data_IF_892245365084
#
_entry.id   IF_892245365084
#
_cell.length_a   1.000
_cell.length_b   1.000
_cell.length_c   1.000
_cell.angle_alpha   90.00
_cell.angle_beta   90.00
_cell.angle_gamma   90.00
#
_symmetry.space_group_name_H-M   'P 1'
#
loop_
_entity.id
_entity.type
_entity.pdbx_description
1 polymer ?
#
# COMPACT_ATOMS: atom_id res chain seq x y z
N UNK A 1 0.06 -0.82 35.01
CA UNK A 1 -1.33 -0.90 34.88
C UNK A 1 -1.65 -0.15 36.64
N UNK A 2 -2.40 1.04 36.71
CA UNK A 2 -2.74 2.07 38.07
C UNK A 2 -3.15 0.99 39.09
N UNK A 3 -3.35 1.30 40.26
CA UNK A 3 -3.88 0.37 41.64
C UNK A 3 -5.43 1.19 41.87
N UNK A 4 -6.18 1.30 40.67
CA UNK A 4 -7.66 1.62 40.74
C UNK A 4 -8.23 0.94 40.54
N UNK A 5 -9.40 0.99 41.04
CA UNK A 5 -10.51 -0.24 40.35
C UNK A 5 -10.81 -0.75 39.48
N UNK A 6 -10.42 0.33 38.18
CA UNK A 6 -10.37 -0.01 36.81
C UNK A 6 -9.17 -0.88 36.48
N UNK A 7 -8.63 -0.48 36.94
CA UNK A 7 -7.24 -0.89 36.86
C UNK A 7 -6.94 -2.51 36.96
N UNK A 8 -7.62 -2.67 38.29
CA UNK A 8 -7.81 -3.84 38.72
C UNK A 8 -8.36 -5.06 37.84
N UNK A 9 -9.78 -4.51 37.57
CA UNK A 9 -10.50 -4.76 35.87
C UNK A 9 -9.46 -5.50 35.13
N UNK A 10 -8.98 -4.17 34.47
CA UNK A 10 -8.02 -4.81 33.11
C UNK A 10 -6.65 -5.39 33.49
N UNK A 11 -6.11 -5.07 34.81
CA UNK A 11 -5.44 -6.45 35.05
C UNK A 11 -5.92 -7.76 35.01
N UNK A 12 -6.57 -7.98 35.92
CA UNK A 12 -7.73 -9.30 35.40
C UNK A 12 -7.98 -9.53 34.05
N UNK A 13 -8.52 -9.13 33.22
CA UNK A 13 -8.77 -9.77 31.93
C UNK A 13 -7.44 -9.43 30.78
N UNK A 14 -6.51 -8.64 31.48
CA UNK A 14 -4.97 -9.03 30.80
C UNK A 14 -4.57 -10.73 30.87
N UNK A 15 -4.77 -10.62 32.35
CA UNK A 15 -4.10 -12.29 33.34
C UNK A 15 -4.67 -13.04 32.11
N UNK A 16 -5.97 -13.27 31.89
CA UNK A 16 -6.97 -14.21 31.16
C UNK A 16 -5.95 -14.02 30.02
N UNK A 17 -5.72 -13.26 29.09
CA UNK A 17 -5.01 -13.15 28.08
C UNK A 17 -3.71 -13.73 28.16
N UNK A 18 -3.25 -13.90 29.39
CA UNK A 18 -1.87 -14.67 29.41
C UNK A 18 -0.57 -13.14 29.49
N UNK A 19 -1.03 -12.49 29.76
CA UNK A 19 -0.56 -11.32 29.91
C UNK A 19 0.56 -10.71 31.55
N UNK A 20 1.58 -10.60 31.75
CA UNK A 20 1.99 -10.02 32.45
C UNK A 20 1.10 -8.85 33.02
N UNK A 21 1.40 -8.32 34.41
CA UNK A 21 0.94 -7.00 35.00
C UNK A 21 1.40 -6.77 35.34
N UNK A 22 2.12 -5.36 35.10
CA UNK A 22 3.04 -4.57 36.14
C UNK A 22 2.48 -3.58 36.62
N UNK A 23 1.95 -3.74 38.31
CA UNK A 23 1.09 -2.39 39.10
C UNK A 23 1.99 -0.96 39.50
N UNK A 24 1.56 -0.27 39.23
CA UNK A 24 2.17 1.36 39.10
C UNK A 24 1.36 1.84 38.41
N UNK A 25 1.63 3.29 38.44
CA UNK A 25 1.21 5.17 37.80
C UNK A 25 2.17 6.15 38.18
N UNK A 26 2.22 6.95 37.52
CA UNK A 26 2.89 8.47 37.57
C UNK A 26 2.85 8.94 38.83
N UNK A 27 1.81 8.51 39.40
CA UNK A 27 1.26 9.08 41.18
C UNK A 27 1.44 8.02 41.98
N UNK A 28 1.54 6.67 41.94
CA UNK A 28 1.75 5.71 42.95
C UNK A 28 2.47 4.44 42.20
N UNK A 29 3.50 4.45 43.13
CA UNK A 29 4.79 3.00 42.79
C UNK A 29 4.96 3.03 41.25
N UNK A 30 5.28 4.59 40.88
CA UNK A 30 6.07 4.71 39.85
C UNK A 30 7.23 5.04 39.60
N UNK A 31 8.04 4.65 40.42
CA UNK A 31 9.78 4.28 40.14
C UNK A 31 9.64 2.70 40.03
N UNK A 32 9.33 2.09 41.43
CA UNK A 32 9.16 0.47 40.81
C UNK A 32 8.83 -0.16 39.99
N UNK A 33 7.69 0.49 40.05
CA UNK A 33 6.90 -0.26 38.45
C UNK A 33 7.66 -0.06 37.14
N UNK A 34 8.24 1.13 37.30
CA UNK A 34 9.55 1.33 35.74
C UNK A 34 10.25 0.45 36.15
N UNK A 35 11.17 0.14 37.08
CA UNK A 35 12.10 -0.39 37.34
C UNK A 35 11.80 -2.10 37.14
N UNK A 36 11.18 -2.16 37.50
CA UNK A 36 10.16 -3.38 37.44
C UNK A 36 10.16 -4.03 35.87
N UNK A 37 9.75 -2.95 35.24
CA UNK A 37 9.76 -2.76 33.50
C UNK A 37 11.17 -2.78 33.18
N UNK A 38 12.02 -2.73 33.20
CA UNK A 38 13.44 -2.55 33.13
C UNK A 38 13.95 -3.34 32.79
N UNK A 39 13.67 -4.31 34.00
CA UNK A 39 14.20 -5.85 34.58
C UNK A 39 13.96 -6.28 33.78
N UNK A 40 12.64 -6.59 33.42
CA UNK A 40 11.70 -7.47 32.31
C UNK A 40 12.38 -7.58 30.75
N UNK A 41 12.40 -6.10 30.58
CA UNK A 41 12.88 -5.43 28.86
C UNK A 41 14.32 -6.56 28.71
N UNK A 42 15.17 -6.10 29.81
CA UNK A 42 16.28 -6.95 29.56
C UNK A 42 16.66 -8.37 29.79
N UNK A 43 15.31 -9.16 30.26
CA UNK A 43 14.97 -10.17 29.98
C UNK A 43 14.29 -10.77 28.54
N UNK A 44 14.93 -9.79 27.66
CA UNK A 44 14.01 -9.93 26.11
C UNK A 44 12.52 -9.70 26.30
N UNK A 45 11.90 -9.66 27.19
CA UNK A 45 10.26 -9.42 27.10
C UNK A 45 10.00 -7.68 26.82
N UNK A 46 8.75 -7.70 25.74
CA UNK A 46 8.54 -6.70 25.23
C UNK A 46 7.22 -6.26 26.17
N UNK A 47 7.20 -4.44 26.57
CA UNK A 47 6.53 -4.15 27.36
C UNK A 47 6.00 -2.88 26.97
N UNK A 48 4.49 -2.65 27.37
CA UNK A 48 3.30 -1.88 27.08
C UNK A 48 3.21 -0.87 27.97
N UNK A 49 3.44 0.70 27.29
CA UNK A 49 2.77 1.63 28.52
C UNK A 49 1.31 2.44 28.10
N UNK A 50 0.97 2.89 29.07
CA UNK A 50 -0.54 4.04 28.61
C UNK A 50 0.10 5.43 28.39
N UNK A 51 0.53 5.71 27.73
CA UNK A 51 1.47 7.37 27.51
C UNK A 51 0.81 8.14 28.36
N UNK A 52 -0.51 8.31 28.91
CA UNK A 52 -0.85 9.98 29.20
C UNK A 52 -1.19 9.36 30.96
N UNK A 53 -0.92 8.46 30.95
CA UNK A 53 -0.69 7.43 32.74
C UNK A 53 -2.44 7.78 32.86
N UNK A 54 -2.85 7.70 34.26
CA UNK A 54 -4.09 7.53 34.89
C UNK A 54 -5.10 8.57 35.55
N UNK A 55 -4.49 9.47 34.71
CA UNK A 55 -5.10 11.27 35.47
C UNK A 55 -4.67 12.21 34.39
N UNK A 56 -3.97 11.69 32.96
CA UNK A 56 -4.30 12.75 32.09
C UNK A 56 -2.98 13.83 32.04
N UNK A 57 -3.06 14.68 31.70
CA UNK A 57 -4.43 14.91 30.19
C UNK A 57 -3.93 14.29 29.06
N UNK A 58 -4.66 14.24 28.62
CA UNK A 58 -5.23 12.95 27.31
C UNK A 58 -3.94 13.67 26.23
N UNK A 59 -3.56 12.53 25.31
CA UNK A 59 -2.47 12.90 24.37
C UNK A 59 -0.83 13.03 24.55
N UNK A 60 -0.93 13.45 26.09
CA UNK A 60 0.56 14.01 26.76
C UNK A 60 1.57 12.74 26.89
N UNK A 61 2.64 12.60 26.45
CA UNK A 61 3.24 11.48 26.67
C UNK A 61 4.06 11.50 27.99
N UNK A 62 3.84 10.75 28.91
CA UNK A 62 4.80 11.00 30.02
C UNK A 62 6.43 10.03 30.28
N UNK A 63 7.21 10.80 30.80
CA UNK A 63 8.62 10.41 30.88
C UNK A 63 8.80 9.26 30.75
N UNK A 64 8.11 8.10 31.52
CA UNK A 64 8.99 6.81 31.84
C UNK A 64 9.22 5.62 30.84
N UNK A 65 8.39 6.31 30.12
CA UNK A 65 8.85 5.21 28.66
C UNK A 65 9.97 5.84 27.66
N UNK A 66 10.19 6.71 27.73
CA UNK A 66 11.38 7.42 27.11
C UNK A 66 12.89 7.09 28.24
N UNK A 67 12.48 7.05 29.44
CA UNK A 67 13.77 6.67 30.46
C UNK A 67 13.80 5.15 30.47
N UNK A 68 12.97 4.65 30.10
CA UNK A 68 12.63 3.32 29.86
C UNK A 68 13.59 2.78 28.95
N UNK A 69 13.16 3.18 27.62
CA UNK A 69 13.92 3.53 26.01
C UNK A 69 15.41 3.25 26.54
N UNK A 70 15.71 4.74 27.13
CA UNK A 70 17.32 5.06 27.05
C UNK A 70 18.08 3.90 28.07
N UNK A 71 17.29 3.57 28.88
CA UNK A 71 18.27 2.69 30.17
C UNK A 71 18.00 1.03 29.43
N UNK A 72 17.50 1.05 28.48
CA UNK A 72 17.27 -1.14 28.26
C UNK A 72 17.88 -0.72 26.67
N UNK A 73 17.92 0.29 25.73
CA UNK A 73 18.47 0.46 24.34
C UNK A 73 16.92 0.10 23.48
N UNK A 74 16.18 -0.40 23.95
CA UNK A 74 14.81 -0.94 23.13
C UNK A 74 14.19 0.01 22.74
N UNK A 75 14.10 0.10 21.52
CA UNK A 75 12.83 1.35 20.67
C UNK A 75 12.14 1.31 21.19
N UNK A 76 11.17 2.40 21.26
CA UNK A 76 9.94 3.07 21.16
C UNK A 76 8.97 2.67 19.80
N UNK A 77 7.79 1.69 19.78
CA UNK A 77 6.63 1.95 19.02
C UNK A 77 5.40 2.48 19.33
N UNK A 78 5.10 3.53 18.74
CA UNK A 78 3.67 3.84 19.29
C UNK A 78 2.72 3.14 18.91
N UNK A 79 1.68 2.69 19.54
CA UNK A 79 0.13 2.08 18.82
C UNK A 79 -0.58 3.18 18.80
N UNK A 80 -1.35 3.36 18.03
CA UNK A 80 -3.10 3.66 17.74
C UNK A 80 -3.95 2.47 16.72
N UNK A 81 -5.20 2.82 17.29
CA UNK A 81 -6.08 1.80 16.94
C UNK A 81 -7.28 2.98 16.39
N UNK A 82 -8.45 2.21 15.72
CA UNK A 82 -9.53 2.90 15.58
C UNK A 82 -10.43 1.59 14.93
N UNK A 83 -11.84 1.95 15.05
CA UNK A 83 -12.72 0.87 14.73
C UNK A 83 -13.86 1.34 13.88
N UNK A 84 -14.39 1.20 13.09
CA UNK A 84 -15.33 1.40 12.35
C UNK A 84 -16.28 1.66 12.76
N UNK A 85 -17.01 0.68 13.53
CA UNK A 85 -17.95 1.12 14.58
C UNK A 85 -17.62 1.17 16.30
N UNK A 86 -17.87 2.15 16.64
CA UNK A 86 -17.18 2.21 18.23
C UNK A 86 -18.44 3.21 18.85
N UNK A 87 -18.26 2.90 20.05
CA UNK A 87 -19.12 3.70 21.41
C UNK A 87 -17.71 4.40 22.41
N UNK A 88 -17.62 5.84 22.44
CA UNK A 88 -17.10 6.99 23.17
C UNK A 88 -18.23 6.87 24.48
N UNK A 89 -16.84 6.97 25.35
CA UNK A 89 -17.37 7.01 26.76
C UNK A 89 -16.68 8.65 27.18
N UNK A 90 -17.82 9.14 26.57
CA UNK A 90 -17.57 10.82 26.78
C UNK A 90 -17.47 11.65 27.95
N UNK A 91 -18.05 11.25 29.34
CA UNK A 91 -17.49 11.22 30.62
C UNK A 91 -16.12 11.29 31.01
N UNK A 92 -15.83 10.28 30.25
CA UNK A 92 -14.18 9.98 30.49
C UNK A 92 -13.49 11.03 30.32
N UNK A 93 -12.32 10.76 30.67
CA UNK A 93 -11.01 12.52 30.62
C UNK A 93 -10.11 11.65 29.72
N UNK A 94 -9.88 10.72 29.39
CA UNK A 94 -9.18 9.95 27.82
C UNK A 94 -10.08 9.80 26.78
N UNK A 95 -11.96 9.74 27.07
CA UNK A 95 -12.88 9.42 25.75
C UNK A 95 -12.57 8.22 25.53
N UNK A 96 -12.57 7.05 26.21
CA UNK A 96 -12.33 5.68 25.51
C UNK A 96 -12.91 5.25 24.89
N UNK A 97 -12.43 4.87 23.60
CA UNK A 97 -13.26 4.14 22.71
C UNK A 97 -12.93 2.62 22.74
N UNK A 98 -15.00 1.77 23.02
CA UNK A 98 -15.24 0.58 22.80
C UNK A 98 -15.36 0.49 21.13
N UNK A 99 -14.54 -0.17 20.92
CA UNK A 99 -15.33 -1.02 19.53
C UNK A 99 -16.59 -2.31 19.70
N UNK A 100 -17.63 -1.77 18.69
CA UNK A 100 -18.52 -2.11 18.94
C UNK A 100 -18.84 -3.52 17.87
N UNK A 101 -19.38 -4.96 18.44
CA UNK A 101 -19.63 -6.06 17.96
C UNK A 101 -19.48 -5.76 16.37
N UNK A 102 -18.59 -6.74 15.72
CA UNK A 102 -18.79 -7.13 13.88
C UNK A 102 -18.07 -6.05 13.62
N UNK A 103 -17.15 -4.65 14.26
CA UNK A 103 -16.71 -3.81 13.69
C UNK A 103 -15.25 -4.29 13.41
N UNK A 104 -14.82 -3.53 12.14
CA UNK A 104 -13.61 -3.46 11.66
C UNK A 104 -12.50 -2.66 12.32
N UNK A 105 -11.32 -3.42 13.01
CA UNK A 105 -10.47 -2.79 13.84
C UNK A 105 -9.45 -2.52 12.91
N UNK A 106 -8.43 -1.37 13.15
CA UNK A 106 -7.61 -0.87 12.34
C UNK A 106 -6.46 -0.75 13.41
N UNK A 107 -5.62 -1.27 13.61
CA UNK A 107 -4.01 -0.89 14.38
C UNK A 107 -3.33 -0.05 13.48
N UNK A 108 -2.82 1.11 13.94
CA UNK A 108 -1.47 1.82 13.28
C UNK A 108 -0.64 1.75 14.27
N UNK A 109 0.93 1.12 13.91
CA UNK A 109 2.19 1.40 14.39
C UNK A 109 3.25 2.73 13.83
N UNK A 110 3.71 3.23 14.75
CA UNK A 110 4.89 4.19 14.25
C UNK A 110 6.22 3.39 13.86
N UNK A 111 6.65 3.93 13.24
CA UNK A 111 8.49 4.02 13.47
C UNK A 111 9.18 3.72 14.85
N UNK A 112 9.79 2.81 14.72
CA UNK A 112 10.52 2.88 15.86
C UNK A 112 12.21 4.23 16.28
N UNK A 113 11.39 4.66 17.29
CA UNK A 113 12.09 6.03 17.97
C UNK A 113 13.51 5.32 18.97
N UNK A 114 14.54 5.12 18.51
CA UNK A 114 16.03 4.64 19.59
C UNK A 114 16.12 5.75 20.48
N UNK A 115 16.14 5.61 21.23
CA UNK A 115 16.92 6.62 22.59
C UNK A 115 17.99 6.43 22.67
N UNK A 116 18.79 7.27 22.66
CA UNK A 116 19.85 7.09 23.34
C UNK A 116 20.71 6.34 24.91
N UNK A 117 20.96 6.36 25.01
CA UNK A 117 21.43 6.03 27.16
C UNK A 117 22.16 7.61 27.31
N UNK A 118 21.66 6.87 28.58
CA UNK A 118 22.78 8.64 29.59
C UNK A 118 22.40 9.64 29.12
N UNK A 119 20.89 10.14 28.56
CA UNK A 119 20.20 11.73 28.81
C UNK A 119 19.85 12.29 29.49
N UNK A 120 20.14 13.52 29.75
CA UNK A 120 19.94 14.68 30.34
C UNK A 120 18.42 14.89 30.88
N UNK A 121 18.31 15.81 31.43
CA UNK A 121 16.32 16.08 31.78
C UNK A 121 15.70 17.04 30.52
N UNK A 122 16.64 17.76 30.26
CA UNK A 122 16.37 18.30 29.10
C UNK A 122 16.09 17.54 27.49
N UNK A 123 17.39 16.92 27.39
CA UNK A 123 17.39 15.54 26.06
C UNK A 123 15.99 14.46 26.38
N UNK A 124 15.94 14.22 27.98
CA UNK A 124 14.46 13.41 27.91
C UNK A 124 13.42 13.78 27.38
N UNK A 125 13.09 15.51 27.66
CA UNK A 125 11.77 16.73 27.67
C UNK A 125 11.85 16.60 25.61
N UNK A 126 12.92 16.70 25.25
CA UNK A 126 13.28 16.68 23.62
C UNK A 126 12.58 15.16 22.95
N UNK A 127 12.95 13.76 23.48
CA UNK A 127 12.16 13.35 22.90
C UNK A 127 11.28 12.77 23.06
N UNK A 128 10.68 12.83 24.39
CA UNK A 128 9.46 13.16 24.74
C UNK A 128 8.63 13.75 24.08
N UNK A 129 8.66 14.68 23.95
CA UNK A 129 7.94 15.72 22.56
C UNK A 129 8.06 14.68 21.46
N UNK A 130 9.10 14.51 20.90
CA UNK A 130 9.03 13.92 19.97
C UNK A 130 8.18 12.43 19.31
N UNK A 131 7.93 11.92 20.18
CA UNK A 131 7.37 10.59 20.81
C UNK A 131 5.59 11.18 21.18
N UNK A 132 5.68 12.14 21.77
CA UNK A 132 4.02 12.62 21.96
C UNK A 132 3.33 13.40 20.32
N UNK A 133 4.11 13.90 19.38
CA UNK A 133 4.24 14.63 18.25
C UNK A 133 3.61 13.27 17.52
N UNK A 134 4.59 12.11 16.99
CA UNK A 134 4.42 11.00 16.60
C UNK A 134 3.30 10.05 16.89
N UNK A 135 3.33 10.10 18.31
CA UNK A 135 1.83 9.49 18.62
C UNK A 135 0.17 10.01 18.59
N UNK A 136 0.69 11.27 18.60
CA UNK A 136 -0.62 12.41 17.97
C UNK A 136 -1.19 12.18 16.96
N UNK A 137 -0.07 12.45 15.83
CA UNK A 137 -0.30 12.16 14.37
C UNK A 137 -0.57 10.80 14.03
N UNK A 138 -0.06 9.83 14.41
CA UNK A 138 -0.64 8.58 14.54
C UNK A 138 -2.29 7.85 15.38
N UNK A 139 -2.70 8.64 16.10
CA UNK A 139 -3.28 8.76 16.46
C UNK A 139 -4.91 9.55 15.62
N UNK A 140 -4.40 10.59 15.05
CA UNK A 140 -5.45 11.39 14.47
C UNK A 140 -5.51 10.52 12.94
N UNK A 141 -4.48 9.69 12.01
CA UNK A 141 -4.43 9.12 11.00
C UNK A 141 -5.44 7.83 11.51
N UNK A 142 -5.39 7.08 12.71
CA UNK A 142 -6.60 6.17 13.29
C UNK A 142 -7.91 6.15 13.03
N UNK A 143 -8.14 7.79 13.86
CA UNK A 143 -9.60 8.13 13.94
C UNK A 143 -9.94 8.47 12.56
N UNK A 144 -9.22 9.00 11.74
CA UNK A 144 -9.80 9.34 10.32
C UNK A 144 -9.76 8.21 9.31
N UNK A 145 -9.23 6.71 9.38
CA UNK A 145 -9.09 5.97 8.87
C UNK A 145 -10.43 5.04 7.91
N UNK A 146 -11.12 5.53 8.81
CA UNK A 146 -12.75 4.88 8.11
C UNK A 146 -13.53 6.32 7.81
N UNK A 147 -13.05 7.49 7.33
CA UNK A 147 -13.83 8.32 7.02
C UNK A 147 -13.40 8.31 5.41
N UNK A 148 -13.86 7.22 5.04
CA UNK A 148 -13.51 7.08 3.16
C UNK A 148 -15.07 7.08 2.73
N UNK A 149 -15.09 7.96 1.67
CA UNK A 149 -16.18 8.11 0.39
C UNK A 149 -16.12 7.44 -0.37
N UNK A 150 -17.00 6.87 -1.02
CA UNK A 150 -16.81 6.16 -2.26
C UNK A 150 -18.07 7.20 -3.07
N UNK A 151 -17.27 7.69 -4.22
CA UNK A 151 -17.94 8.08 -4.86
C UNK A 151 -18.18 8.02 -6.29
N UNK A 152 -19.24 7.82 -7.47
CA UNK A 152 -19.17 7.41 -8.76
C UNK A 152 -19.67 5.93 -9.05
N UNK A 153 -19.48 5.19 -7.74
CA UNK A 153 -19.84 3.49 -7.81
C UNK A 153 -21.12 3.56 -8.08
N UNK A 154 -21.61 2.76 -9.15
CA UNK A 154 -23.03 1.91 -9.12
C UNK A 154 -23.15 0.92 -7.98
N UNK A 155 -24.95 0.83 -7.80
CA UNK A 155 -25.11 0.05 -6.52
C UNK A 155 -24.36 -1.71 -5.67
N UNK A 156 -24.36 -1.93 -7.12
CA UNK A 156 -23.46 -3.27 -7.58
C UNK A 156 -22.20 -3.52 -7.02
N UNK A 157 -21.66 -2.42 -7.51
CA UNK A 157 -20.27 -1.86 -6.98
C UNK A 157 -19.95 -1.88 -5.69
N UNK A 158 -20.65 -0.85 -5.40
CA UNK A 158 -21.29 -0.38 -3.60
C UNK A 158 -20.82 -1.41 -2.72
N UNK A 159 -22.04 -2.76 -3.07
CA UNK A 159 -22.34 -3.67 -2.16
C UNK A 159 -21.30 -4.69 -2.50
N UNK A 160 -20.47 -5.03 -3.61
CA UNK A 160 -19.70 -6.24 -3.73
C UNK A 160 -18.32 -5.35 -3.07
N UNK A 161 -17.78 -4.13 -2.85
CA UNK A 161 -17.20 -3.13 -2.19
C UNK A 161 -16.87 -3.50 -0.70
N UNK A 162 -18.32 -3.04 -0.20
CA UNK A 162 -18.81 -3.51 1.47
C UNK A 162 -19.15 -4.69 1.34
N UNK A 163 -19.08 -6.11 0.76
CA UNK A 163 -19.20 -7.72 1.45
C UNK A 163 -18.81 -8.03 -0.27
N UNK A 164 -16.98 -8.03 0.31
CA UNK A 164 -16.11 -8.83 -0.56
C UNK A 164 -16.33 -9.91 -0.77
N UNK A 165 -16.76 -10.83 0.45
CA UNK A 165 -16.84 -12.47 0.55
C UNK A 165 -18.09 -13.15 -0.33
N UNK A 166 -19.33 -12.00 -0.90
CA UNK A 166 -20.47 -12.43 -1.20
C UNK A 166 -20.05 -12.39 -2.51
N UNK A 167 -19.15 -11.48 -3.03
CA UNK A 167 -18.91 -11.55 -4.42
C UNK A 167 -18.03 -13.09 -4.32
N UNK A 168 -17.04 -13.25 -3.85
CA UNK A 168 -15.97 -14.18 -3.70
C UNK A 168 -16.62 -15.72 -3.70
N UNK A 169 -17.92 -15.58 -3.17
CA UNK A 169 -19.14 -17.07 -3.30
C UNK A 169 -19.72 -16.93 -4.36
N UNK A 170 -20.60 -15.84 -5.05
CA UNK A 170 -21.32 -15.19 -6.39
C UNK A 170 -21.02 -16.06 -7.42
N UNK A 171 -19.20 -15.58 -7.53
CA UNK A 171 -18.79 -15.30 -8.96
C UNK A 171 -17.86 -16.60 -9.18
N UNK A 172 -17.90 -17.39 -8.08
CA UNK A 172 -17.01 -18.52 -7.79
C UNK A 172 -16.92 -20.05 -9.59
N UNK A 173 -18.45 -20.49 -9.39
CA UNK A 173 -18.66 -20.90 -10.33
C UNK A 173 -18.19 -20.26 -11.69
N UNK A 174 -18.34 -18.98 -12.42
CA UNK A 174 -18.29 -17.99 -13.25
C UNK A 174 -16.53 -18.25 -13.42
N UNK A 175 -15.70 -18.35 -12.47
CA UNK A 175 -14.51 -18.07 -12.34
C UNK A 175 -13.47 -19.76 -12.40
N UNK A 176 -14.62 -20.78 -12.56
CA UNK A 176 -13.84 -21.97 -12.79
C UNK A 176 -14.12 -21.88 -14.41
N UNK A 177 -15.64 -21.60 -14.80
CA UNK A 177 -15.72 -21.35 -16.63
C UNK A 177 -14.23 -20.67 -17.43
N UNK A 178 -13.74 -19.72 -16.67
CA UNK A 178 -13.30 -18.59 -17.01
C UNK A 178 -11.59 -19.49 -16.87
N UNK A 179 -10.98 -20.01 -15.89
CA UNK A 179 -9.98 -20.59 -15.81
C UNK A 179 -9.90 -21.70 -16.99
N UNK A 180 -11.07 -22.82 -17.42
CA UNK A 180 -11.22 -23.36 -18.28
C UNK A 180 -10.69 -22.86 -19.75
N UNK A 181 -11.38 -21.71 -19.98
CA UNK A 181 -11.41 -20.98 -21.30
C UNK A 181 -10.14 -20.71 -21.20
N UNK A 182 -9.39 -20.17 -20.15
CA UNK A 182 -7.90 -19.19 -20.39
C UNK A 182 -6.84 -20.43 -20.55
N UNK A 183 -6.98 -21.57 -20.07
CA UNK A 183 -6.42 -23.07 -19.80
C UNK A 183 -6.60 -23.69 -20.96
N UNK A 184 -7.98 -23.55 -22.15
CA UNK A 184 -7.85 -24.22 -23.22
C UNK A 184 -7.00 -23.18 -24.11
N UNK A 185 -7.40 -21.92 -23.87
CA UNK A 185 -6.57 -20.98 -24.76
C UNK A 185 -5.10 -20.97 -24.89
N UNK A 186 -4.42 -21.60 -24.01
CA UNK A 186 -2.74 -21.50 -23.15
C UNK A 186 -2.46 -22.51 -24.17
N UNK A 187 -3.43 -23.82 -24.27
CA UNK A 187 -3.18 -25.20 -24.73
C UNK A 187 -2.81 -25.14 -25.80
N UNK A 188 -3.19 -23.82 -26.53
CA UNK A 188 -3.76 -24.24 -28.44
C UNK A 188 -2.60 -23.50 -28.74
N UNK A 189 -2.21 -22.51 -27.87
CA UNK A 189 -0.35 -22.17 -28.22
C UNK A 189 0.61 -22.64 -28.23
N UNK A 190 0.08 -23.24 -26.37
CA UNK A 190 1.72 -24.54 -26.76
C UNK A 190 1.80 -25.82 -27.65
N UNK A 191 0.51 -25.78 -28.22
CA UNK A 191 0.54 -26.65 -29.14
C UNK A 191 0.64 -26.35 -30.74
N UNK A 192 1.19 -24.57 -30.51
CA UNK A 192 1.48 -24.06 -32.33
C UNK A 192 0.03 -23.92 -32.97
N UNK A 193 -1.09 -24.23 -32.18
CA UNK A 193 -1.91 -24.24 -32.92
C UNK A 193 -2.85 -23.14 -33.40
N UNK A 194 -2.53 -21.59 -32.14
CA UNK A 194 -2.71 -20.50 -32.39
C UNK A 194 -1.36 -20.35 -32.50
N UNK A 195 -1.01 -19.36 -33.37
CA UNK A 195 0.26 -18.88 -34.26
C UNK A 195 0.38 -17.36 -33.39
N UNK A 196 1.87 -17.45 -33.15
CA UNK A 196 2.61 -16.06 -32.49
C UNK A 196 3.10 -15.16 -33.94
N UNK A 197 3.26 -14.11 -33.94
CA UNK A 197 4.14 -13.50 -35.24
C UNK A 197 5.31 -13.34 -34.52
N UNK A 198 6.02 -13.27 -35.51
CA UNK A 198 7.44 -12.88 -34.91
C UNK A 198 8.11 -11.66 -35.56
N UNK A 199 8.49 -10.80 -34.49
CA UNK A 199 9.25 -9.45 -35.06
C UNK A 199 10.61 -9.50 -34.94
N UNK A 200 11.22 -8.60 -36.14
CA UNK A 200 12.99 -8.60 -35.93
C UNK A 200 13.58 -7.68 -34.90
N UNK A 201 12.23 -7.21 -34.26
CA UNK A 201 12.81 -6.28 -33.24
C UNK A 201 12.65 -6.88 -32.21
N UNK A 202 13.72 -6.99 -31.07
CA UNK A 202 13.69 -7.38 -29.42
C UNK A 202 12.50 -7.06 -28.54
N UNK A 203 11.66 -8.06 -28.06
CA UNK A 203 10.59 -7.80 -27.35
C UNK A 203 10.31 -7.90 -26.11
N UNK A 204 10.14 -7.22 -25.40
CA UNK A 204 10.28 -6.92 -24.09
C UNK A 204 8.98 -7.34 -23.22
N UNK A 205 7.90 -8.35 -23.18
CA UNK A 205 6.73 -7.95 -22.42
C UNK A 205 6.86 -7.40 -20.74
N UNK A 206 5.96 -6.50 -20.52
CA UNK A 206 5.75 -6.55 -19.04
C UNK A 206 4.10 -6.74 -18.65
N UNK A 207 4.42 -7.31 -17.78
CA UNK A 207 2.68 -7.47 -17.27
C UNK A 207 2.72 -8.33 -15.86
N UNK A 208 1.59 -8.69 -15.70
CA UNK A 208 1.29 -9.03 -14.41
C UNK A 208 0.12 -10.50 -14.16
N UNK A 209 0.12 -11.28 -12.81
CA UNK A 209 -1.22 -12.20 -13.30
C UNK A 209 -2.63 -11.94 -12.32
N UNK A 210 -2.34 -10.83 -11.79
CA UNK A 210 -3.39 -10.15 -11.32
C UNK A 210 -4.26 -9.29 -11.84
N UNK A 211 -5.78 -8.88 -11.76
CA UNK A 211 -6.25 -7.60 -12.10
C UNK A 211 -5.53 -6.76 -11.05
N UNK A 212 -5.70 -5.38 -11.08
CA UNK A 212 -5.12 -4.32 -10.43
C UNK A 212 -3.74 -3.76 -10.49
N UNK A 213 -3.65 -2.84 -9.57
CA UNK A 213 -2.10 -2.17 -9.36
C UNK A 213 -1.00 -2.88 -8.93
N UNK A 214 -0.41 -3.86 -10.07
CA UNK A 214 1.04 -4.04 -9.36
C UNK A 214 2.18 -2.94 -10.11
N UNK A 215 2.03 -2.04 -10.07
CA UNK A 215 2.97 -1.01 -10.56
C UNK A 215 3.37 -1.28 -12.11
N UNK A 216 2.87 -1.97 -13.38
CA UNK A 216 3.07 -2.03 -14.47
C UNK A 216 3.81 -0.94 -15.16
N UNK A 217 2.64 0.16 -15.05
CA UNK A 217 3.41 1.61 -15.55
C UNK A 217 4.63 2.28 -15.25
N UNK A 218 4.64 2.44 -13.97
CA UNK A 218 6.12 2.81 -13.28
C UNK A 218 7.14 1.74 -13.48
N UNK A 219 6.85 0.69 -13.59
CA UNK A 219 7.81 -0.54 -14.39
C UNK A 219 8.23 0.00 -15.53
N UNK A 220 7.26 -0.09 -16.81
CA UNK A 220 7.42 0.19 -18.04
C UNK A 220 8.34 1.50 -17.97
N UNK A 221 8.03 2.39 -17.74
CA UNK A 221 8.61 4.05 -17.89
C UNK A 221 10.31 3.94 -17.17
N UNK A 222 10.28 3.45 -16.19
CA UNK A 222 11.82 2.81 -15.36
C UNK A 222 12.66 2.12 -16.28
N UNK A 223 12.15 0.49 -16.53
CA UNK A 223 12.81 0.22 -17.77
C UNK A 223 12.82 0.64 -19.04
N UNK A 224 12.52 1.24 -19.72
CA UNK A 224 12.65 2.15 -21.11
C UNK A 224 14.00 3.08 -20.89
N UNK A 225 13.89 4.24 -19.58
CA UNK A 225 14.99 5.48 -19.08
C UNK A 225 15.85 4.52 -18.96
N UNK A 226 16.28 3.07 -18.45
CA UNK A 226 17.16 2.58 -17.92
C UNK A 226 17.67 2.36 -19.47
N UNK A 227 16.83 1.50 -20.55
CA UNK A 227 17.80 0.95 -22.09
C UNK A 227 17.93 1.81 -22.61
N UNK A 228 17.44 3.25 -22.48
CA UNK A 228 17.43 5.23 -23.25
C UNK A 228 18.76 5.33 -22.56
N UNK A 229 19.50 4.76 -21.77
CA UNK A 229 20.84 5.41 -21.18
C UNK A 229 21.68 4.48 -21.46
N UNK A 230 21.51 2.62 -21.18
CA UNK A 230 22.65 2.03 -21.34
C UNK A 230 23.16 1.81 -22.61
N UNK A 231 21.68 1.65 -23.42
CA UNK A 231 22.11 1.89 -25.00
C UNK A 231 22.43 3.16 -25.53
N UNK A 232 23.95 3.35 -25.17
CA UNK A 232 25.17 4.51 -25.87
C UNK A 232 24.45 4.99 -27.37
N UNK A 233 23.47 5.27 -27.49
CA UNK A 233 23.09 6.58 -28.98
C UNK A 233 22.66 6.10 -29.77
N UNK A 234 22.08 4.58 -29.77
CA UNK A 234 21.72 3.73 -30.88
C UNK A 234 20.43 2.91 -31.30
N UNK A 235 20.51 2.90 -30.02
CA UNK A 235 18.61 1.76 -30.72
C UNK A 235 17.30 2.75 -30.10
N UNK A 236 16.91 2.63 -31.17
CA UNK A 236 15.08 3.13 -31.26
C UNK A 236 14.48 2.32 -29.98
N UNK A 237 13.86 2.78 -28.94
CA UNK A 237 12.98 2.33 -28.00
C UNK A 237 11.35 2.41 -28.23
N UNK A 238 10.18 1.68 -28.56
CA UNK A 238 9.00 2.22 -28.51
C UNK A 238 8.22 1.51 -27.38
N UNK A 239 7.08 1.89 -27.24
CA UNK A 239 6.29 1.25 -26.14
C UNK A 239 5.08 0.83 -26.75
N UNK A 240 4.46 -0.09 -26.53
CA UNK A 240 3.30 -0.81 -27.14
C UNK A 240 2.22 -0.71 -25.91
N UNK A 241 1.14 -0.03 -25.87
CA UNK A 241 0.08 -0.48 -25.10
C UNK A 241 -1.43 -0.69 -25.63
N UNK A 242 -2.39 -0.62 -24.97
CA UNK A 242 -3.81 -1.21 -25.50
C UNK A 242 -4.23 0.40 -25.92
N UNK A 243 -5.24 0.30 -25.67
CA UNK A 243 -6.36 1.48 -26.69
C UNK A 243 -5.89 2.47 -25.56
N UNK A 244 -6.27 4.19 -25.83
CA UNK A 244 -6.33 5.24 -25.00
C UNK A 244 -6.02 4.75 -23.93
N UNK A 245 -5.38 5.02 -22.86
CA UNK A 245 -5.37 4.86 -21.36
C UNK A 245 -4.65 5.87 -20.86
N UNK A 246 -5.29 6.42 -19.73
CA UNK A 246 -4.58 7.48 -19.05
C UNK A 246 -3.03 7.25 -18.88
N UNK A 247 -2.49 5.96 -18.70
CA UNK A 247 -1.12 5.71 -18.66
C UNK A 247 -0.26 5.69 -20.29
N UNK A 248 -1.41 5.46 -21.02
CA UNK A 248 -0.18 5.86 -22.68
C UNK A 248 0.00 7.68 -22.89
N UNK A 249 -0.78 7.83 -22.02
CA UNK A 249 -1.06 9.86 -22.20
C UNK A 249 1.07 10.03 -21.68
N UNK A 250 0.74 9.33 -20.05
CA UNK A 250 1.86 9.49 -19.25
C UNK A 250 2.99 9.14 -19.79
N UNK A 251 2.90 8.05 -20.26
CA UNK A 251 4.13 7.40 -20.82
C UNK A 251 4.54 8.54 -22.03
N UNK A 252 3.59 9.49 -23.06
CA UNK A 252 3.90 9.91 -24.00
C UNK A 252 4.61 11.36 -23.33
N UNK A 253 3.79 12.25 -22.30
CA UNK A 253 4.57 12.97 -22.09
C UNK A 253 5.87 13.09 -21.55
N UNK A 254 6.42 11.72 -21.37
CA UNK A 254 7.80 11.60 -20.72
C UNK A 254 8.71 11.66 -22.17
N UNK A 255 7.78 12.06 -22.80
CA UNK A 255 8.90 11.69 -24.15
C UNK A 255 9.76 10.03 -24.89
N UNK A 256 8.62 9.49 -24.34
CA UNK A 256 8.49 8.31 -25.13
C UNK A 256 7.51 7.82 -26.42
N UNK A 257 8.39 7.33 -27.44
CA UNK A 257 7.39 7.26 -28.56
C UNK A 257 6.26 5.79 -28.27
N UNK A 258 4.93 6.07 -28.45
CA UNK A 258 3.79 5.19 -27.71
C UNK A 258 3.08 4.65 -28.73
N UNK A 259 2.60 3.45 -29.08
CA UNK A 259 2.06 2.76 -30.11
C UNK A 259 0.67 2.26 -29.49
N UNK A 260 0.06 2.99 -29.68
CA UNK A 260 -1.49 2.94 -29.27
C UNK A 260 -2.50 1.47 -30.13
N UNK A 261 -2.60 0.60 -29.67
CA UNK A 261 -3.42 -0.34 -30.28
C UNK A 261 -3.62 -1.42 -29.42
N UNK A 262 -5.53 -1.65 -29.60
CA UNK A 262 -6.45 -2.55 -28.95
C UNK A 262 -5.66 -4.16 -29.24
N UNK A 263 -5.03 -4.64 -30.35
CA UNK A 263 -4.08 -5.49 -30.87
C UNK A 263 -3.26 -5.34 -30.84
N UNK A 264 -2.33 -5.94 -29.68
CA UNK A 264 -1.40 -5.31 -29.10
C UNK A 264 -0.12 -5.99 -30.50
N UNK A 265 -0.18 -7.04 -31.06
CA UNK A 265 0.34 -7.68 -31.77
C UNK A 265 0.69 -6.70 -32.89
N UNK A 266 -0.78 -5.69 -33.74
CA UNK A 266 -0.17 -4.90 -34.60
C UNK A 266 0.38 -3.67 -33.83
N UNK A 267 0.03 -3.39 -32.62
CA UNK A 267 1.12 -2.31 -32.60
C UNK A 267 2.86 -2.62 -32.35
N UNK A 268 3.03 -3.47 -32.23
CA UNK A 268 4.30 -4.25 -32.18
C UNK A 268 4.97 -4.42 -33.60
N UNK A 269 4.06 -4.71 -34.37
CA UNK A 269 4.40 -4.51 -36.17
C UNK A 269 4.70 -2.95 -36.54
N UNK A 270 3.57 -2.21 -36.29
CA UNK A 270 3.41 -0.92 -36.31
C UNK A 270 4.90 -0.35 -36.01
N UNK A 271 5.37 -0.51 -34.44
CA UNK A 271 6.45 0.19 -33.75
C UNK A 271 7.65 -0.71 -34.90
N UNK A 272 7.78 -1.53 -35.64
CA UNK A 272 9.02 -2.62 -36.19
C UNK A 272 9.07 -1.72 -37.64
N UNK A 273 8.12 -1.77 -37.88
CA UNK A 273 7.60 -1.09 -39.61
C UNK A 273 8.42 0.44 -40.00
N UNK A 274 7.58 0.78 -38.25
CA UNK A 274 8.72 2.36 -37.94
C UNK A 274 10.29 1.86 -37.36
N UNK A 275 10.68 1.38 -37.54
CA UNK A 275 12.48 1.43 -37.81
C UNK A 275 12.82 1.02 -36.15
N UNK A 276 11.69 0.62 -35.04
CA UNK A 276 12.24 0.59 -33.97
C UNK A 276 13.00 -0.55 -33.50
N UNK A 277 14.20 -1.21 -32.58
CA UNK A 277 15.09 -1.84 -32.75
C UNK A 277 14.59 -2.58 -31.22
N UNK A 278 13.95 -2.25 -30.40
CA UNK A 278 13.38 -3.02 -28.98
C UNK A 278 12.04 -2.07 -28.98
N UNK A 279 11.31 -3.02 -28.41
CA UNK A 279 10.01 -2.90 -28.43
C UNK A 279 8.80 -3.36 -26.85
N UNK A 280 8.61 -2.38 -25.85
CA UNK A 280 8.27 -3.09 -24.49
C UNK A 280 6.69 -2.86 -25.04
N UNK A 281 6.34 -3.84 -24.64
CA UNK A 281 4.97 -4.24 -24.84
C UNK A 281 4.02 -4.20 -23.05
N UNK A 282 3.50 -2.99 -22.92
CA UNK A 282 2.83 -3.01 -21.85
C UNK A 282 1.06 -3.58 -21.46
N UNK A 283 1.33 -3.92 -20.39
CA UNK A 283 0.34 -5.37 -19.95
C UNK A 283 0.59 -6.46 -20.80
N UNK A 284 1.87 -6.91 -21.45
CA UNK A 284 1.78 -8.12 -22.64
C UNK A 284 1.55 -9.33 -22.20
N UNK A 285 1.62 -10.39 -21.06
CA UNK A 285 2.10 -11.43 -20.46
C UNK A 285 1.01 -11.76 -21.09
N UNK A 286 -0.44 -12.03 -20.63
CA UNK A 286 -1.53 -12.42 -21.19
C UNK A 286 -1.53 -12.19 -22.87
N UNK A 287 -1.04 -11.46 -23.66
CA UNK A 287 -0.92 -11.31 -25.09
C UNK A 287 -0.05 -12.39 -25.98
N UNK A 288 -0.37 -13.77 -26.22
CA UNK A 288 0.37 -14.58 -26.50
C UNK A 288 0.51 -14.72 -28.15
N UNK A 289 0.34 -13.45 -28.86
CA UNK A 289 -0.23 -13.55 -30.21
C UNK A 289 1.26 -13.21 -31.30
N UNK A 290 2.22 -12.62 -30.25
CA UNK A 290 3.35 -12.20 -30.77
C UNK A 290 4.51 -13.02 -30.25
N UNK A 291 5.45 -12.91 -30.12
CA UNK A 291 7.04 -13.55 -29.83
C UNK A 291 7.39 -12.88 -28.82
N UNK A 292 8.00 -13.45 -27.91
CA UNK A 292 8.43 -12.31 -26.85
C UNK A 292 10.04 -12.90 -26.51
N UNK A 293 11.15 -11.99 -26.66
CA UNK A 293 12.17 -12.80 -26.40
C UNK A 293 12.57 -12.33 -24.20
N UNK A 294 11.71 -11.85 -23.82
CA UNK A 294 11.76 -11.70 -22.15
C UNK A 294 10.10 -11.40 -22.17
N UNK A 295 9.97 -11.94 -21.01
CA UNK A 295 8.53 -12.12 -20.20
C UNK A 295 8.58 -11.51 -18.30
N UNK A 296 8.53 -9.86 -18.27
CA UNK A 296 9.26 -9.76 -17.05
C UNK A 296 7.23 -9.78 -16.54
N UNK A 297 7.15 -10.36 -15.36
CA UNK A 297 6.10 -10.31 -14.80
C UNK A 297 6.30 -9.54 -13.37
N UNK A 298 4.98 -8.93 -12.68
CA UNK A 298 5.47 -8.40 -11.35
C UNK A 298 4.30 -8.54 -10.84
N UNK A 299 4.60 -8.79 -9.15
CA UNK A 299 3.71 -9.43 -8.46
C UNK A 299 3.67 -8.31 -7.33
N UNK A 300 2.48 -8.28 -7.17
CA UNK A 300 2.41 -6.96 -5.73
C UNK A 300 2.42 -7.89 -4.72
N UNK A 301 3.60 -7.55 -3.61
CA UNK A 301 4.15 -8.53 -2.65
C UNK A 301 2.86 -8.55 -1.35
N UNK A 302 2.35 -7.08 -1.58
CA UNK A 302 1.55 -6.53 -0.21
C UNK A 302 -0.01 -7.37 -0.50
N UNK A 303 0.25 -8.41 -1.42
CA UNK A 303 -1.51 -8.76 -1.82
C UNK A 303 -1.59 -10.15 -1.71
N UNK A 304 -2.61 -10.98 -1.35
CA UNK A 304 -2.88 -12.18 -1.10
C UNK A 304 -2.57 -13.14 -2.31
N UNK A 305 -1.58 -13.64 -2.89
CA UNK A 305 -0.91 -14.24 -3.98
C UNK A 305 -1.31 -15.72 -4.17
N UNK A 306 -1.02 -16.13 -2.92
CA UNK A 306 -0.69 -17.84 -3.04
C UNK A 306 -1.98 -18.30 -3.06
N UNK A 307 -3.32 -17.89 -2.58
CA UNK A 307 -4.76 -18.26 -2.37
C UNK A 307 -5.51 -17.53 -3.20
N UNK A 308 -5.17 -16.29 -3.94
CA UNK A 308 -6.05 -16.20 -4.95
C UNK A 308 -6.45 -16.97 -5.62
N UNK A 309 -7.96 -16.30 -6.01
CA UNK A 309 -8.76 -17.36 -7.29
C UNK A 309 -8.56 -16.48 -8.65
N UNK A 310 -8.90 -17.49 -9.79
CA UNK A 310 -9.32 -16.58 -10.89
C UNK A 310 -10.94 -15.48 -10.87
N UNK A 311 -10.09 -14.95 -11.53
CA UNK A 311 -11.48 -13.85 -12.23
C UNK A 311 -12.62 -14.69 -12.60
N UNK A 312 -14.10 -13.92 -12.14
CA UNK A 312 -14.18 -12.67 -11.25
C UNK A 312 -14.08 -12.59 -9.67
N UNK A 313 -14.43 -14.34 -9.21
CA UNK A 313 -14.12 -14.50 -7.88
C UNK A 313 -13.07 -13.82 -7.36
N UNK A 314 -11.49 -14.03 -7.61
CA UNK A 314 -10.60 -13.20 -7.38
C UNK A 314 -10.37 -12.47 -8.58
N UNK A 315 -8.59 -12.30 -8.00
CA UNK A 315 -8.19 -11.28 -9.51
C UNK A 315 -6.77 -11.86 -9.85
N UNK A 316 -6.75 -12.89 -10.03
CA UNK A 316 -6.04 -13.67 -11.09
C UNK A 316 -6.58 -13.97 -12.38
N UNK A 317 -5.32 -13.23 -13.56
CA UNK A 317 -6.32 -13.54 -15.15
C UNK A 317 -6.08 -14.56 -15.43
N UNK A 318 -4.54 -15.70 -15.29
CA UNK A 318 -4.49 -16.62 -16.00
C UNK A 318 -3.78 -17.33 -14.31
N UNK A 319 -3.99 -18.78 -14.58
CA UNK A 319 -3.10 -19.57 -13.43
C UNK A 319 -2.02 -19.34 -12.90
N UNK A 320 -1.68 -19.36 -12.02
CA UNK A 320 -0.02 -19.40 -11.34
C UNK A 320 1.17 -20.55 -12.23
N UNK A 321 0.23 -21.33 -12.41
CA UNK A 321 1.56 -22.25 -12.72
C UNK A 321 2.04 -21.82 -14.56
N UNK A 322 1.26 -20.72 -14.77
CA UNK A 322 2.09 -19.88 -15.81
C UNK A 322 2.74 -19.22 -15.77
N UNK A 323 3.24 -18.78 -14.51
CA UNK A 323 4.79 -18.12 -14.30
C UNK A 323 5.53 -18.45 -14.71
N UNK A 324 5.83 -19.80 -15.11
CA UNK A 324 6.85 -20.77 -15.70
C UNK A 324 7.25 -20.00 -16.81
N UNK A 325 6.19 -19.33 -17.59
CA UNK A 325 6.88 -18.81 -18.81
C UNK A 325 7.35 -17.15 -18.59
N UNK A 326 7.61 -16.66 -17.74
CA UNK A 326 8.26 -15.59 -17.16
C UNK A 326 9.84 -15.77 -17.20
N UNK A 327 10.74 -14.90 -18.02
CA UNK A 327 12.34 -14.51 -17.84
C UNK A 327 12.71 -13.85 -16.24
N UNK A 328 11.70 -13.12 -16.08
CA UNK A 328 11.79 -12.66 -14.82
C UNK A 328 10.57 -11.90 -14.11
N UNK A 329 10.68 -11.83 -12.91
CA UNK A 329 9.65 -11.63 -12.01
C UNK A 329 10.06 -10.66 -10.59
N UNK A 330 9.37 -9.62 -10.70
CA UNK A 330 9.79 -8.24 -10.03
C UNK A 330 8.82 -8.38 -9.05
N UNK A 331 8.80 -8.36 -7.40
CA UNK A 331 7.66 -8.22 -6.39
C UNK A 331 7.80 -7.23 -6.21
N UNK A 332 6.89 -6.24 -6.27
CA UNK A 332 6.74 -5.03 -6.07
C UNK A 332 6.13 -4.61 -4.44
N UNK A 333 6.34 -3.48 -3.92
CA UNK A 333 5.98 -3.15 -3.16
C UNK A 333 6.63 -4.10 -1.62
N UNK A 334 7.34 -4.42 -1.58
CA UNK A 334 8.21 -5.55 -0.10
C UNK A 334 8.00 -4.54 1.26
N UNK A 335 8.45 -3.37 0.65
CA UNK A 335 8.54 -2.38 1.74
C UNK A 335 6.92 -2.35 2.68
N UNK A 336 6.00 -2.66 1.76
CA UNK A 336 4.70 -2.76 2.48
C UNK A 336 4.12 -3.55 3.42
N UNK A 337 4.95 -4.87 3.08
CA UNK A 337 4.88 -5.98 3.72
C UNK A 337 5.70 -5.55 5.63
N UNK A 338 6.54 -5.13 5.67
CA UNK A 338 7.49 -4.96 6.45
C UNK A 338 6.87 -4.33 7.72
N UNK A 339 6.67 -3.11 6.83
CA UNK A 339 5.55 -1.85 7.21
C UNK A 339 4.35 -1.50 7.13
N UNK A 340 3.33 -2.58 7.00
CA UNK A 340 1.95 -1.67 7.25
C UNK A 340 1.43 -1.89 8.47
N UNK A 341 1.71 -0.13 8.28
CA UNK A 341 0.82 1.00 9.27
C UNK A 341 -0.60 0.74 9.97
N UNK A 342 -1.12 0.18 8.51
CA UNK A 342 -2.14 0.26 9.00
C UNK A 342 -3.50 -1.19 8.16
N UNK A 343 -2.79 -1.94 8.22
CA UNK A 343 -3.62 -3.48 7.47
C UNK A 343 -4.61 -3.66 8.39
N UNK A 344 -5.62 -3.44 7.83
CA UNK A 344 -6.41 -4.77 7.87
C UNK A 344 -6.44 -6.37 7.47
N UNK A 345 -5.11 -6.24 6.85
CA UNK A 345 -5.23 -8.03 6.41
C UNK A 345 -3.22 -7.71 6.17
N UNK A 346 -2.25 -8.10 7.39
CA UNK A 346 -1.56 -8.56 7.43
C UNK A 346 -1.45 -9.32 6.12
N UNK A 347 -0.09 -9.60 5.11
CA UNK A 347 -0.03 -10.26 3.97
C UNK A 347 0.55 -11.90 5.04
N UNK A 348 -0.39 -12.89 4.52
CA UNK A 348 -0.31 -14.15 5.14
C UNK A 348 1.14 -14.65 4.92
N UNK A 349 1.96 -14.12 4.58
CA UNK A 349 3.74 -14.90 3.83
C UNK A 349 4.38 -13.36 4.03
N UNK A 350 5.79 -14.21 4.54
CA UNK A 350 6.91 -13.18 4.35
C UNK A 350 7.01 -13.54 3.05
N UNK A 351 8.00 -12.58 2.70
CA UNK A 351 8.62 -11.85 1.02
C UNK A 351 9.51 -13.36 0.60
N UNK A 352 10.08 -14.06 1.43
CA UNK A 352 10.93 -15.76 1.44
C UNK A 352 9.62 -16.51 0.84
N UNK A 353 8.88 -16.47 1.65
CA UNK A 353 7.96 -17.61 1.48
C UNK A 353 6.83 -17.60 0.04
N UNK A 354 6.93 -15.93 -0.34
CA UNK A 354 6.31 -16.16 -1.23
C UNK A 354 7.46 -16.09 -2.85
N UNK A 355 8.39 -15.72 -2.17
CA UNK A 355 10.13 -16.18 -3.05
C UNK A 355 9.90 -17.66 -3.60
N UNK A 356 9.52 -18.66 -2.33
CA UNK A 356 10.06 -20.39 -2.43
C UNK A 356 8.33 -20.80 -2.96
N UNK A 357 6.97 -19.90 -2.92
CA UNK A 357 5.97 -20.07 -3.53
C UNK A 357 6.38 -20.17 -4.94
N UNK A 358 6.64 -19.09 -5.39
CA UNK A 358 6.89 -18.90 -6.74
C UNK A 358 7.61 -20.08 -7.47
N UNK A 359 8.94 -20.31 -7.12
CA UNK A 359 10.30 -21.24 -7.58
C UNK A 359 9.63 -22.50 -7.76
N UNK A 360 8.59 -22.42 -6.56
CA UNK A 360 7.81 -23.89 -7.55
C UNK A 360 7.59 -24.27 -8.70
N UNK A 361 6.89 -22.93 -9.24
CA UNK A 361 6.52 -22.97 -10.18
C UNK A 361 7.18 -22.49 -11.50
N UNK A 362 8.42 -22.10 -11.23
CA UNK A 362 9.29 -21.23 -11.92
C UNK A 362 11.00 -21.44 -10.94
N UNK A 363 11.67 -22.49 -11.27
CA UNK A 363 12.52 -22.11 -10.59
C UNK A 363 13.76 -21.71 -11.28
N UNK A 364 13.82 -21.14 -12.85
CA UNK A 364 14.63 -20.66 -13.53
C UNK A 364 14.78 -19.31 -13.59
N UNK A 365 13.36 -18.82 -13.67
CA UNK A 365 13.30 -16.88 -13.73
C UNK A 365 13.97 -16.19 -12.34
N UNK A 366 14.51 -15.23 -12.96
CA UNK A 366 15.38 -14.28 -12.27
C UNK A 366 14.17 -13.52 -11.13
N UNK A 367 14.30 -13.29 -9.89
CA UNK A 367 13.09 -12.71 -9.30
C UNK A 367 14.23 -11.17 -8.07
N UNK A 368 13.50 -10.23 -8.54
CA UNK A 368 13.78 -8.83 -8.34
C UNK A 368 12.91 -8.35 -7.25
N UNK A 369 13.40 -7.53 -5.99
CA UNK A 369 12.43 -6.95 -5.21
C UNK A 369 12.41 -5.19 -5.19
N UNK A 370 11.77 -4.98 -5.18
CA UNK A 370 11.42 -3.40 -5.91
C UNK A 370 10.49 -3.18 -5.04
N UNK A 371 10.82 -1.55 -4.85
CA UNK A 371 9.99 -0.53 -4.04
C UNK A 371 9.32 0.76 -4.58
N UNK A 372 8.05 0.78 -4.27
CA UNK A 372 7.62 2.35 -5.01
C UNK A 372 7.96 3.25 -3.98
N UNK A 373 8.92 4.41 -4.03
CA UNK A 373 9.08 5.84 -3.72
C UNK A 373 8.01 6.53 -3.82
N UNK A 374 7.42 6.95 -2.88
CA UNK A 374 6.77 8.32 -2.55
C UNK A 374 7.29 9.41 -2.72
N UNK A 375 7.22 10.79 -3.86
CA UNK A 375 7.41 11.82 -3.26
C UNK A 375 6.56 13.01 -3.70
N UNK A 376 6.38 13.89 -3.13
CA UNK A 376 5.47 15.13 -3.55
C UNK A 376 6.64 16.36 -3.40
N UNK A 377 6.24 17.27 -3.89
CA UNK A 377 7.37 18.88 -4.57
C UNK A 377 6.76 19.27 -3.21
N UNK A 378 5.66 19.39 -2.51
CA UNK A 378 6.00 19.86 -0.76
C UNK A 378 5.87 19.34 -0.03
N UNK A 379 6.51 19.44 1.11
CA UNK A 379 6.62 18.86 2.66
C UNK A 379 4.82 18.72 3.45
N UNK A 380 4.78 17.63 3.30
CA UNK A 380 3.89 17.06 3.50
C UNK A 380 3.49 16.98 5.30
N UNK A 381 4.41 16.96 5.97
CA UNK A 381 4.73 16.67 7.18
C UNK A 381 3.34 17.51 8.08
N UNK A 382 2.87 17.22 9.17
CA UNK A 382 1.61 17.31 9.53
C UNK A 382 0.33 18.07 8.76
N UNK A 383 0.53 18.10 7.93
CA UNK A 383 -0.52 18.66 6.71
C UNK A 383 -1.39 17.67 6.94
N UNK A 384 -2.91 18.89 7.28
CA UNK A 384 -4.22 18.10 7.31
C UNK A 384 -4.27 17.91 5.58
N UNK A 385 -4.51 16.51 4.63
CA UNK A 385 -4.87 16.13 3.30
C UNK A 385 -5.93 15.18 3.43
N UNK A 386 -6.96 15.90 2.10
CA UNK A 386 -8.28 15.28 1.38
C UNK A 386 -7.40 14.81 0.42
N UNK A 387 -7.64 13.21 0.08
CA UNK A 387 -7.12 12.34 -0.84
C UNK A 387 -8.14 12.30 -1.62
N UNK A 388 -7.65 12.37 -3.04
CA UNK A 388 -8.73 11.75 -4.13
C UNK A 388 -8.02 11.30 -5.36
N UNK A 389 -8.75 10.08 -5.24
CA UNK A 389 -8.01 8.82 -6.10
C UNK A 389 -9.29 8.47 -7.01
N UNK A 390 -8.54 7.73 -8.16
CA UNK A 390 -9.61 7.27 -8.95
C UNK A 390 -8.57 5.52 -9.94
N UNK A 391 -8.04 4.91 -8.50
CA UNK A 391 -7.31 3.54 -8.92
C UNK A 391 -6.94 2.46 -7.95
N UNK A 392 -6.96 1.51 -8.87
CA UNK A 392 -7.14 0.06 -8.46
C UNK A 392 -6.48 -0.24 -6.80
N UNK A 393 -5.54 0.94 -6.52
CA UNK A 393 -5.10 0.47 -4.93
C UNK A 393 -5.21 1.91 -4.40
N UNK A 394 -6.44 2.69 -3.58
CA UNK A 394 -6.25 4.15 -3.16
C UNK A 394 -5.59 3.69 -1.52
N UNK A 395 -5.96 2.63 -1.01
CA UNK A 395 -5.23 2.44 0.09
C UNK A 395 -3.62 2.19 0.41
N UNK A 396 -3.21 1.77 -0.57
CA UNK A 396 -1.79 2.56 -0.78
C UNK A 396 -1.23 3.18 -0.74
N UNK A 397 -1.97 4.37 -1.61
CA UNK A 397 -1.62 5.63 -2.20
C UNK A 397 -1.70 6.30 -0.44
N UNK A 398 -2.84 6.45 0.16
CA UNK A 398 -2.96 6.62 1.37
C UNK A 398 -1.78 6.18 2.74
N UNK A 399 -1.45 4.94 2.06
CA UNK A 399 -0.31 4.49 3.32
C UNK A 399 1.01 5.71 2.82
N UNK A 400 1.18 5.72 1.76
CA UNK A 400 2.43 6.28 0.97
C UNK A 400 2.21 7.81 1.49
N UNK A 401 1.36 8.27 1.55
CA UNK A 401 1.17 9.78 1.89
C UNK A 401 1.22 9.96 3.68
N UNK A 402 0.65 9.04 4.30
CA UNK A 402 0.82 8.94 5.74
C UNK A 402 2.63 8.60 6.30
N UNK A 403 3.53 8.28 5.78
CA UNK A 403 4.49 7.34 5.41
C UNK A 403 5.36 9.13 4.94
N UNK A 404 4.97 10.09 4.18
CA UNK A 404 5.64 11.10 4.59
C UNK A 404 5.40 11.75 5.16
N UNK A 405 4.80 11.66 6.69
CA UNK A 405 4.65 12.42 7.74
C UNK A 405 3.09 13.42 7.65
N UNK A 406 2.25 12.70 7.20
CA UNK A 406 1.27 13.79 6.68
C UNK A 406 -0.09 12.72 7.95
N UNK A 407 -0.95 13.77 7.70
CA UNK A 407 -2.60 13.45 8.29
C UNK A 407 -3.46 13.31 7.58
N UNK A 408 -3.87 12.36 6.89
CA UNK A 408 -5.10 12.15 6.34
C UNK A 408 -6.60 11.81 6.58
N UNK A 409 -6.88 13.43 6.55
CA UNK A 409 -8.24 13.14 7.15
C UNK A 409 -9.31 12.86 6.22
N UNK A 410 -9.44 12.70 5.33
CA UNK A 410 -10.88 12.06 4.17
C UNK A 410 -10.19 11.59 2.91
N UNK A 411 -10.92 10.34 2.52
CA UNK A 411 -10.39 9.95 1.03
C UNK A 411 -11.55 9.74 0.59
N UNK A 412 -11.64 10.47 -0.98
CA UNK A 412 -12.48 10.40 -1.28
C UNK A 412 -12.49 9.10 -2.43
N UNK A 413 -12.85 8.20 -3.08
CA UNK A 413 -12.56 6.98 -3.95
C UNK A 413 -13.58 6.44 -4.71
N UNK A 414 -13.05 7.16 -6.41
CA UNK A 414 -14.02 6.79 -7.21
C UNK A 414 -13.33 5.46 -7.87
N UNK A 415 -14.20 4.87 -8.92
CA UNK A 415 -13.69 3.57 -9.66
C UNK A 415 -12.53 4.07 -10.46
N UNK A 416 -11.91 2.71 -10.98
CA UNK A 416 -10.60 3.19 -11.51
C UNK A 416 -11.35 3.75 -12.84
N UNK A 417 -10.10 4.59 -13.47
CA UNK A 417 -10.32 5.58 -14.73
C UNK A 417 -11.92 6.54 -15.17
N UNK A 418 -11.97 6.62 -13.36
CA UNK A 418 -13.49 8.01 -13.52
C UNK A 418 -13.19 8.88 -14.48
N UNK A 419 -14.21 9.75 -14.60
CA UNK A 419 -14.02 11.17 -15.18
C UNK A 419 -14.59 11.68 -14.42
N UNK A 420 -13.64 12.96 -13.59
CA UNK A 420 -14.77 13.95 -12.94
C UNK A 420 -15.57 14.46 -13.64
N UNK A 421 -16.53 15.05 -12.90
CA UNK A 421 -18.07 16.09 -13.54
C UNK A 421 -17.60 17.11 -12.25
N UNK A 422 -18.34 17.74 -13.02
CA UNK A 422 -18.54 19.52 -12.48
C UNK A 422 -18.62 19.43 -10.74
N UNK A 423 -19.56 18.50 -10.17
CA UNK A 423 -20.26 18.40 -9.47
C UNK A 423 -19.09 17.92 -8.24
N UNK A 424 -18.03 17.30 -9.00
CA UNK A 424 -17.11 17.11 -7.86
C UNK A 424 -16.19 17.80 -7.85
N UNK A 425 -16.24 18.89 -8.54
CA UNK A 425 -15.00 20.39 -8.19
C UNK A 425 -15.64 20.74 -7.36
N UNK A 426 -16.82 21.33 -7.32
CA UNK A 426 -18.02 22.25 -6.42
C UNK A 426 -17.79 21.19 -5.15
N UNK A 427 -17.56 19.77 -4.85
CA UNK A 427 -17.98 19.32 -3.36
C UNK A 427 -16.32 19.27 -2.92
N UNK A 428 -15.29 19.15 -3.72
CA UNK A 428 -13.90 19.25 -3.10
C UNK A 428 -13.99 20.63 -3.02
N UNK A 429 -13.88 21.69 -3.43
CA UNK A 429 -14.21 23.07 -3.08
C UNK A 429 -14.45 23.40 -1.98
N UNK A 430 -15.77 22.65 -1.93
CA UNK A 430 -16.31 23.12 -0.45
C UNK A 430 -16.16 21.98 0.74
N UNK A 431 -15.19 20.88 0.75
CA UNK A 431 -14.70 20.59 2.05
C UNK A 431 -13.21 21.25 2.08
N UNK A 432 -12.34 21.79 0.56
CA UNK A 432 -11.10 22.75 1.27
C UNK A 432 -11.65 23.54 1.67
N UNK A 433 -12.52 24.97 1.23
CA UNK A 433 -12.87 26.02 2.19
C UNK A 433 -13.17 25.28 3.58
N UNK A 434 -14.13 24.41 4.02
CA UNK A 434 -14.67 24.28 5.73
C UNK A 434 -13.50 23.56 6.37
N UNK A 435 -12.56 22.73 5.96
CA UNK A 435 -11.77 22.34 6.75
C UNK A 435 -10.46 22.58 6.98
N UNK A 436 -9.95 23.57 5.48
CA UNK A 436 -8.51 23.89 5.14
C UNK A 436 -7.74 22.70 4.88
N UNK A 437 -8.26 21.64 3.97
CA UNK A 437 -7.57 20.72 3.74
C UNK A 437 -6.80 21.14 2.17
N UNK A 438 -5.40 20.38 2.27
CA UNK A 438 -4.69 20.23 1.45
C UNK A 438 -5.17 19.38 0.52
N UNK A 439 -5.45 19.42 -0.76
CA UNK A 439 -5.84 18.15 -2.23
C UNK A 439 -4.77 17.56 -2.39
N UNK A 440 -4.58 16.39 -1.99
CA UNK A 440 -3.35 15.60 -2.81
C UNK A 440 -4.02 14.49 -3.80
N UNK A 441 -3.66 14.17 -5.01
CA UNK A 441 -3.77 13.04 -5.92
C UNK A 441 -2.84 12.61 -6.39
N UNK A 442 -2.97 11.35 -6.85
CA UNK A 442 -2.33 10.37 -7.83
C UNK A 442 -1.72 10.89 -9.18
N UNK A 443 -0.89 10.80 -9.90
CA UNK A 443 -0.23 11.35 -11.52
C UNK A 443 -1.25 11.19 -12.60
N UNK A 444 -1.91 9.87 -12.38
CA UNK A 444 -3.07 9.21 -12.95
C UNK A 444 -3.97 10.22 -12.79
N UNK A 445 -4.76 10.79 -11.86
CA UNK A 445 -5.70 11.57 -11.46
C UNK A 445 -5.69 12.71 -11.88
N UNK A 446 -4.21 13.29 -11.42
CA UNK A 446 -3.62 14.80 -11.92
C UNK A 446 -3.94 15.10 -13.87
N UNK A 447 -3.71 13.85 -14.46
CA UNK A 447 -4.42 14.12 -15.91
C UNK A 447 -5.47 14.68 -16.37
N UNK A 448 -6.42 14.16 -15.51
CA UNK A 448 -8.15 14.13 -15.48
C UNK A 448 -8.31 15.53 -14.68
N UNK A 449 -7.84 15.42 -13.68
CA UNK A 449 -8.24 17.09 -12.99
C UNK A 449 -7.90 17.88 -13.68
N UNK A 450 -8.38 19.17 -13.72
CA UNK A 450 -8.57 20.75 -14.82
C UNK A 450 -7.68 21.49 -13.01
N UNK A 451 -6.83 22.17 -13.44
CA UNK A 451 -6.31 22.62 -12.60
C UNK A 451 -6.60 24.51 -12.39
N UNK A 452 -7.59 24.81 -13.49
CA UNK A 452 -8.38 25.66 -13.51
C UNK A 452 -9.39 25.86 -12.53
N UNK A 453 -9.77 24.92 -12.16
CA UNK A 453 -11.03 24.30 -11.09
C UNK A 453 -10.68 24.31 -9.87
N UNK A 454 -9.22 23.45 -9.45
CA UNK A 454 -9.21 22.93 -8.16
C UNK A 454 -7.73 22.92 -8.02
N UNK A 455 -7.24 23.59 -6.84
CA UNK A 455 -6.10 23.87 -6.78
C UNK A 455 -5.21 22.41 -6.05
N UNK A 456 -4.88 21.30 -6.52
CA UNK A 456 -3.89 20.21 -5.58
C UNK A 456 -2.47 20.40 -5.84
N UNK A 457 -1.66 19.28 -5.12
CA UNK A 457 -0.88 18.49 -5.16
C UNK A 457 -0.76 17.33 -6.35
N UNK A 458 0.21 17.03 -6.13
CA UNK A 458 0.37 15.26 -6.95
C UNK A 458 1.89 14.29 -5.95
N UNK A 459 1.02 13.54 -5.72
CA UNK A 459 2.37 12.41 -5.34
C UNK A 459 2.64 11.79 -6.63
N UNK A 460 4.06 11.87 -6.54
CA UNK A 460 4.54 10.77 -7.02
C UNK A 460 5.64 9.56 -7.36
N UNK A 461 5.38 8.51 -8.01
CA UNK A 461 5.78 7.45 -7.64
C UNK A 461 7.04 7.09 -8.00
N UNK A 462 7.78 6.72 -8.00
CA UNK A 462 9.37 6.18 -8.50
C UNK A 462 9.63 4.80 -7.96
N UNK A 463 9.41 3.85 -9.18
CA UNK A 463 10.44 2.43 -8.37
C UNK A 463 12.09 2.91 -8.45
N UNK A 464 12.00 1.83 -7.51
CA UNK A 464 13.68 1.71 -6.42
C UNK A 464 13.89 0.40 -6.27
N UNK A 465 15.19 -0.10 -6.36
CA UNK A 465 15.35 -1.48 -5.64
C UNK A 465 15.24 -1.27 -4.75
N UNK A 466 14.70 -2.61 -3.65
CA UNK A 466 15.17 -2.90 -2.42
C UNK A 466 16.29 -3.06 -1.54
N UNK A 467 16.78 -2.02 -0.84
CA UNK A 467 17.71 -2.40 -0.21
C UNK A 467 17.38 -2.45 1.14
N UNK A 468 17.55 -3.62 1.79
CA UNK A 468 18.01 -3.83 2.94
C UNK A 468 18.42 -3.26 3.83
N UNK A 469 18.31 -2.32 4.84
CA UNK A 469 18.87 -1.21 5.72
C UNK A 469 20.13 -2.32 6.60
#
# INVERSE_FOLDING_TARGET
>A
ISLSNDGELLANVLKHLGQKNIRGSSSRRGKEALQDMIEISRKGLDTCYATDGPRGPRHIVKAGAIVHASKTGSPIIALAASASRFFIFEKSWDKGVLPLPFSRVVSFYSEPVYIPSNLSKEEIEVYRLKVEKNFKRLSQNALSFFDIEYKGFNRAEKFFLLWPFTRKLVFYPFSLVYGIIIQIRNFLFDQNILKAVHAKARIISIGNLTLGGSGKTPYTLHLAQKLMTEQDKKGKIAIVTGNFSDESEMLAEKGLKVFKNKKKYKGVMQAQDSSFDTIIVDDGFQHRYFHRDEDIVLINASEEFKNNKMFPSGTLREPVKNLKRASHIVLTRTDEMEFDHASIKKPKFSTEELKAFIRRYNPTATIEESVFKACCEVDLTDKNILLISAISNPHSFANHVRRLGAIVRKQIIFPDHYIYQEEDYIFFKSLQEQFDYYILTTEKDAAKLDRNKLEFEVLKIKLAPFRRA
#
